data_IF_505631507236
#
_entry.id   IF_505631507236
#
_cell.length_a   1.000
_cell.length_b   1.000
_cell.length_c   1.000
_cell.angle_alpha   90.00
_cell.angle_beta   90.00
_cell.angle_gamma   90.00
#
_symmetry.space_group_name_H-M   'P 1'
#
loop_
_entity.id
_entity.type
_entity.pdbx_description
1 polymer ?
#
# COMPACT_ATOMS: atom_id res chain seq x y z
N UNK A 1 17.31 -19.79 -3.96
CA UNK A 1 18.62 -19.24 -4.81
C UNK A 1 17.17 -18.10 -4.40
N UNK A 2 17.95 -16.48 -3.69
CA UNK A 2 17.53 -15.45 -3.40
C UNK A 2 17.23 -15.07 -5.17
N UNK A 3 16.63 -14.09 -5.07
CA UNK A 3 16.57 -13.53 -6.37
C UNK A 3 17.54 -12.34 -6.64
N UNK A 4 18.36 -11.86 -7.63
CA UNK A 4 19.14 -10.79 -7.48
C UNK A 4 18.75 -9.42 -6.78
N UNK A 5 19.42 -8.83 -6.18
CA UNK A 5 19.64 -7.37 -5.74
C UNK A 5 18.89 -6.85 -6.57
N UNK A 6 17.58 -6.10 -6.49
CA UNK A 6 17.02 -5.21 -7.53
C UNK A 6 17.33 -3.90 -6.80
N UNK A 7 18.76 -3.74 -7.30
CA UNK A 7 19.34 -2.10 -6.54
C UNK A 7 20.27 -1.48 -7.02
N UNK A 8 20.73 -0.46 -7.54
CA UNK A 8 21.40 0.09 -8.50
C UNK A 8 22.89 -0.11 -7.96
N UNK A 9 23.86 -0.84 -8.30
CA UNK A 9 25.13 -1.52 -7.40
C UNK A 9 25.48 -0.13 -6.81
N UNK A 10 25.91 0.81 -7.68
CA UNK A 10 26.33 2.40 -7.40
C UNK A 10 25.79 2.74 -6.55
N UNK A 11 24.50 3.05 -6.25
CA UNK A 11 23.83 3.25 -5.07
C UNK A 11 23.99 2.56 -3.85
N UNK A 12 23.85 1.02 -4.19
CA UNK A 12 23.77 0.03 -2.77
C UNK A 12 24.91 0.29 -2.25
N UNK A 13 25.75 0.42 -2.86
CA UNK A 13 27.21 0.99 -1.82
C UNK A 13 27.20 2.44 -1.04
N UNK A 14 26.18 3.55 -1.16
CA UNK A 14 26.30 4.50 -0.56
C UNK A 14 25.21 4.52 0.45
N UNK A 15 24.92 3.28 0.97
CA UNK A 15 23.45 3.20 1.86
C UNK A 15 24.01 2.99 3.51
N UNK A 16 23.87 3.24 4.26
CA UNK A 16 24.35 3.17 5.24
C UNK A 16 23.65 2.18 6.05
N UNK A 17 23.82 0.59 5.52
CA UNK A 17 23.31 -0.86 5.87
C UNK A 17 24.23 -0.83 7.26
N UNK A 18 23.17 -0.96 8.54
CA UNK A 18 22.51 -1.69 8.83
C UNK A 18 20.86 -0.41 9.85
N UNK A 19 21.35 0.53 9.69
CA UNK A 19 20.80 1.50 10.87
C UNK A 19 19.52 2.13 9.71
N UNK A 20 19.51 2.35 8.76
CA UNK A 20 18.81 2.69 7.75
C UNK A 20 17.29 1.15 7.28
N UNK A 21 17.78 0.02 7.27
CA UNK A 21 16.70 -0.75 7.73
C UNK A 21 16.02 -0.71 8.65
N UNK A 22 16.90 -0.95 9.88
CA UNK A 22 15.68 -0.72 11.03
C UNK A 22 14.22 0.80 11.11
N UNK A 23 15.18 1.60 10.97
CA UNK A 23 14.45 2.62 10.85
C UNK A 23 13.14 3.10 9.84
N UNK A 24 13.40 2.44 9.03
CA UNK A 24 12.35 1.98 7.56
C UNK A 24 11.21 1.24 8.26
N UNK A 25 11.89 0.05 8.90
CA UNK A 25 10.66 -1.16 9.30
C UNK A 25 10.27 -0.17 10.66
N UNK A 26 10.84 0.94 11.23
CA UNK A 26 9.95 1.53 12.28
C UNK A 26 8.86 2.44 12.04
N UNK A 27 9.45 2.88 10.45
CA UNK A 27 7.97 4.12 10.46
C UNK A 27 7.24 3.20 9.59
N UNK A 28 7.04 2.02 9.12
CA UNK A 28 6.24 1.21 8.19
C UNK A 28 4.94 0.97 9.57
N UNK A 29 3.22 1.93 9.31
CA UNK A 29 2.02 1.92 9.90
C UNK A 29 1.93 0.12 9.59
N UNK A 30 1.46 -0.39 11.19
CA UNK A 30 0.65 -1.54 11.39
C UNK A 30 1.67 -2.51 10.59
N UNK A 31 2.77 -2.73 10.99
CA UNK A 31 3.79 -3.46 10.44
C UNK A 31 4.38 -4.18 11.57
N UNK A 32 4.64 -5.21 11.85
CA UNK A 32 5.21 -5.70 13.24
C UNK A 32 6.81 -6.99 12.34
N UNK A 33 7.51 -6.10 12.62
CA UNK A 33 8.80 -7.04 11.91
C UNK A 33 9.69 -7.67 12.58
N UNK A 34 10.57 -8.56 12.19
CA UNK A 34 11.61 -9.01 12.69
C UNK A 34 12.21 -9.91 11.81
N UNK A 35 13.66 -9.85 12.35
CA UNK A 35 14.68 -11.17 12.00
C UNK A 35 15.17 -11.82 13.33
N UNK A 36 15.56 -13.36 12.96
CA UNK A 36 15.93 -14.03 14.01
C UNK A 36 17.29 -15.00 13.15
N UNK A 37 18.22 -15.21 13.86
CA UNK A 37 19.14 -15.92 13.84
C UNK A 37 18.86 -17.47 13.18
N UNK A 38 20.00 -18.24 13.37
CA UNK A 38 19.18 -20.13 12.97
C UNK A 38 19.08 -20.62 14.45
N UNK A 39 19.68 -19.78 15.56
CA UNK A 39 19.11 -20.35 16.76
C UNK A 39 17.70 -19.85 17.26
N UNK A 40 16.80 -19.05 16.49
CA UNK A 40 16.02 -18.69 16.84
C UNK A 40 15.82 -17.46 17.71
N UNK A 41 16.99 -16.93 17.89
CA UNK A 41 16.84 -15.31 18.57
C UNK A 41 16.66 -14.01 17.67
N UNK A 42 16.01 -13.42 18.19
CA UNK A 42 15.60 -12.24 17.42
C UNK A 42 16.90 -11.49 17.51
N UNK A 43 17.25 -11.18 16.34
CA UNK A 43 18.11 -10.03 16.36
C UNK A 43 18.17 -8.58 15.19
N UNK A 44 17.03 -8.68 15.06
CA UNK A 44 16.39 -7.18 14.76
C UNK A 44 14.68 -7.54 14.98
N UNK A 45 14.08 -6.16 15.23
CA UNK A 45 12.78 -6.13 15.10
C UNK A 45 12.32 -4.62 15.55
N UNK A 46 11.30 -3.83 14.96
CA UNK A 46 10.28 -3.11 14.99
C UNK A 46 10.30 -2.63 16.75
N UNK A 47 9.57 -1.62 17.43
CA UNK A 47 9.04 -1.39 18.86
C UNK A 47 7.59 -1.79 18.43
N UNK A 48 6.75 -2.38 17.67
CA UNK A 48 5.74 -2.45 17.67
C UNK A 48 5.42 -3.94 18.13
N UNK A 49 6.59 -4.57 17.49
CA UNK A 49 6.43 -6.07 18.07
C UNK A 49 6.94 -6.33 19.42
N UNK A 50 7.93 -5.76 20.15
CA UNK A 50 8.29 -5.51 21.77
C UNK A 50 7.13 -5.05 22.09
N UNK A 51 6.32 -4.25 21.61
CA UNK A 51 4.86 -3.63 22.60
C UNK A 51 3.88 -4.96 22.25
N UNK A 52 3.62 -5.16 21.36
CA UNK A 52 2.86 -6.63 21.19
C UNK A 52 3.75 -8.04 21.94
N UNK A 53 4.97 -8.42 22.16
CA UNK A 53 5.03 -9.60 23.07
C UNK A 53 5.63 -8.97 24.49
N UNK A 54 5.27 -7.74 24.68
CA UNK A 54 5.48 -7.54 26.06
C UNK A 54 7.12 -7.26 26.65
N UNK A 55 8.20 -6.68 25.69
CA UNK A 55 9.27 -6.24 26.31
C UNK A 55 9.20 -4.59 26.30
N UNK A 56 10.21 -4.69 26.96
CA UNK A 56 9.69 -3.12 27.99
C UNK A 56 10.57 -2.01 26.23
N UNK A 57 11.36 -2.56 26.05
CA UNK A 57 12.23 -2.02 24.68
C UNK A 57 12.72 -2.83 23.70
N UNK A 58 13.42 -2.74 22.43
CA UNK A 58 13.55 -3.29 21.30
C UNK A 58 15.16 -3.98 22.00
N UNK A 59 15.84 -2.80 22.49
CA UNK A 59 17.22 -3.73 23.11
C UNK A 59 17.11 -4.69 24.28
N UNK A 60 16.06 -4.95 24.82
CA UNK A 60 15.22 -5.93 26.15
C UNK A 60 15.09 -7.18 24.96
N UNK A 61 14.73 -6.95 23.89
CA UNK A 61 14.01 -8.63 23.03
C UNK A 61 15.05 -8.82 22.16
N UNK A 62 16.24 -7.75 21.84
CA UNK A 62 17.52 -8.32 20.84
C UNK A 62 17.91 -9.60 22.11
N UNK A 63 18.41 -11.01 21.27
CA UNK A 63 18.96 -12.34 21.87
C UNK A 63 18.19 -13.16 22.24
N UNK A 64 16.71 -12.88 22.83
CA UNK A 64 15.54 -13.57 23.47
C UNK A 64 14.83 -14.61 22.15
N UNK A 65 14.41 -15.65 22.69
CA UNK A 65 13.46 -16.52 21.93
C UNK A 65 12.19 -15.98 21.47
N UNK A 66 11.29 -16.75 21.42
CA UNK A 66 10.17 -16.88 21.39
C UNK A 66 9.55 -17.56 22.89
N UNK A 67 10.09 -18.46 23.11
CA UNK A 67 10.07 -19.13 24.54
C UNK A 67 10.20 -18.32 25.99
N UNK A 68 10.96 -17.24 25.57
CA UNK A 68 11.16 -16.04 26.36
C UNK A 68 10.28 -15.54 26.57
N UNK A 69 9.38 -14.51 25.53
CA UNK A 69 8.32 -14.02 25.11
C UNK A 69 7.02 -14.26 24.89
N UNK A 70 7.11 -16.04 24.72
CA UNK A 70 5.33 -16.24 24.42
C UNK A 70 4.83 -17.64 25.29
N UNK A 71 3.84 -18.05 25.20
CA UNK A 71 3.52 -19.64 25.94
C UNK A 71 4.47 -20.81 25.67
N UNK A 72 5.42 -21.72 25.70
CA UNK A 72 6.03 -22.25 25.34
C UNK A 72 5.36 -23.59 23.92
N UNK A 73 4.41 -23.59 23.89
CA UNK A 73 3.53 -24.36 23.16
C UNK A 73 3.27 -23.74 21.63
N UNK A 74 3.10 -22.31 21.84
CA UNK A 74 3.25 -21.35 20.64
C UNK A 74 4.35 -20.81 20.32
N UNK A 75 5.49 -21.42 21.18
CA UNK A 75 7.08 -20.72 21.04
C UNK A 75 7.52 -21.86 20.49
N UNK A 76 7.18 -23.44 20.32
CA UNK A 76 7.45 -24.89 19.86
C UNK A 76 6.83 -24.31 17.98
N UNK A 77 5.59 -24.16 18.32
CA UNK A 77 5.14 -23.91 16.80
C UNK A 77 5.85 -23.09 16.06
N UNK A 78 6.21 -21.64 16.29
CA UNK A 78 7.07 -20.45 15.47
C UNK A 78 8.18 -21.35 15.23
N UNK A 79 8.89 -21.71 16.14
CA UNK A 79 10.20 -22.39 15.76
C UNK A 79 10.16 -23.18 14.87
N UNK A 80 9.24 -24.60 15.33
CA UNK A 80 9.61 -25.36 14.24
C UNK A 80 9.05 -25.11 12.79
N UNK A 81 8.19 -24.00 12.11
CA UNK A 81 7.89 -23.29 11.22
C UNK A 81 9.26 -22.25 11.02
N UNK A 82 9.78 -21.27 11.23
CA UNK A 82 10.90 -20.62 11.70
C UNK A 82 12.07 -21.98 11.22
N UNK A 83 12.09 -23.11 11.43
CA UNK A 83 13.05 -23.24 11.39
C UNK A 83 13.26 -24.72 9.71
N UNK A 84 11.35 -24.81 9.40
CA UNK A 84 11.15 -25.55 8.22
C UNK A 84 11.70 -24.25 6.78
N UNK A 85 11.51 -23.12 7.27
CA UNK A 85 11.61 -22.02 6.63
C UNK A 85 13.70 -22.08 6.39
N UNK A 86 14.08 -22.00 7.15
CA UNK A 86 15.75 -21.82 7.61
C UNK A 86 16.05 -23.75 6.84
N UNK A 87 15.54 -24.80 6.85
CA UNK A 87 15.86 -25.85 6.24
C UNK A 87 15.71 -25.99 4.55
N UNK A 88 14.31 -25.63 4.32
CA UNK A 88 13.55 -25.84 2.62
C UNK A 88 14.21 -24.58 2.00
N UNK A 89 14.26 -23.62 2.43
CA UNK A 89 14.39 -22.61 1.68
C UNK A 89 13.04 -21.73 1.24
N UNK A 90 11.53 -22.36 1.50
CA UNK A 90 10.43 -21.95 0.74
C UNK A 90 10.18 -20.79 1.71
N UNK A 91 9.19 -19.65 0.90
CA UNK A 91 8.94 -18.62 1.91
C UNK A 91 7.61 -19.14 2.54
N UNK A 92 6.61 -18.47 3.32
CA UNK A 92 5.28 -18.58 3.71
C UNK A 92 4.93 -17.08 3.42
N UNK A 93 4.26 -16.70 2.74
CA UNK A 93 3.43 -15.47 2.46
C UNK A 93 2.08 -15.45 2.27
N UNK A 94 1.67 -13.93 3.54
CA UNK A 94 0.50 -13.93 3.58
C UNK A 94 -0.67 -14.89 3.79
N UNK A 95 0.22 -15.49 4.91
CA UNK A 95 -0.66 -16.50 5.91
C UNK A 95 -1.34 -15.72 7.13
N UNK A 96 -2.82 -16.18 6.74
CA UNK A 96 -3.53 -15.51 8.35
C UNK A 96 -3.14 -16.34 9.09
N UNK A 97 -2.75 -15.75 10.69
CA UNK A 97 -2.67 -16.55 11.50
C UNK A 97 -3.50 -15.40 13.13
N UNK A 98 -3.71 -16.31 13.99
CA UNK A 98 -4.03 -16.30 15.16
C UNK A 98 -3.04 -15.90 16.21
N UNK A 99 -2.85 -14.62 16.50
CA UNK A 99 -1.76 -14.53 17.97
C UNK A 99 -2.28 -13.94 18.46
N UNK A 100 -1.87 -14.62 19.94
CA UNK A 100 -1.85 -14.27 21.11
C UNK A 100 -0.78 -12.61 21.44
N UNK A 101 -1.51 -12.15 22.28
CA UNK A 101 -0.81 -10.79 22.44
C UNK A 101 -0.23 -11.49 23.91
N UNK A 102 0.48 -10.56 24.94
CA UNK A 102 1.08 -10.77 25.80
C UNK A 102 0.17 -11.03 26.93
N UNK A 103 -1.10 -10.63 26.81
CA UNK A 103 -2.08 -10.78 27.84
C UNK A 103 -2.99 -11.98 27.34
N UNK A 104 -3.13 -12.65 26.74
CA UNK A 104 -3.72 -13.69 25.88
C UNK A 104 -4.74 -13.52 25.18
N UNK A 105 -4.81 -11.91 24.45
CA UNK A 105 -6.09 -11.62 23.69
C UNK A 105 -5.19 -12.00 22.09
N UNK A 106 -6.43 -12.77 22.02
CA UNK A 106 -6.34 -13.47 20.23
C UNK A 106 -7.01 -12.23 18.99
N UNK A 107 -5.52 -12.21 18.37
CA UNK A 107 -6.06 -11.44 16.88
C UNK A 107 -4.99 -12.26 15.69
N UNK A 108 -6.09 -11.86 14.89
CA UNK A 108 -5.84 -11.86 13.27
C UNK A 108 -4.78 -10.93 13.05
N UNK A 109 -3.79 -11.85 12.35
CA UNK A 109 -2.14 -11.31 11.63
C UNK A 109 -2.22 -11.87 10.31
N UNK A 110 -2.16 -11.01 9.03
CA UNK A 110 -1.51 -11.67 7.65
C UNK A 110 0.27 -11.18 7.81
N UNK A 111 0.53 -12.60 7.98
CA UNK A 111 2.10 -12.89 8.19
C UNK A 111 2.86 -13.24 7.04
N UNK A 112 4.07 -12.65 6.86
CA UNK A 112 5.33 -13.32 5.43
C UNK A 112 6.51 -13.48 6.45
N UNK A 113 7.00 -14.97 6.14
CA UNK A 113 8.30 -14.99 6.83
C UNK A 113 8.66 -15.49 5.50
N UNK A 114 10.24 -14.89 5.19
CA UNK A 114 11.03 -15.62 4.54
C UNK A 114 12.37 -16.21 4.85
N UNK A 115 13.25 -16.83 4.32
CA UNK A 115 14.81 -17.06 4.64
C UNK A 115 15.73 -15.97 4.52
N UNK A 116 16.50 -15.46 5.43
CA UNK A 116 17.32 -15.00 5.20
C UNK A 116 18.74 -15.31 4.87
N UNK A 117 19.29 -14.94 3.90
CA UNK A 117 20.62 -14.92 3.53
C UNK A 117 21.75 -13.94 3.38
N UNK A 118 22.71 -15.03 3.89
CA UNK A 118 24.03 -13.73 3.94
C UNK A 118 25.06 -13.98 2.80
N UNK A 119 25.96 -13.24 2.96
CA UNK A 119 26.55 -12.93 1.72
C UNK A 119 27.04 -13.98 0.33
N UNK A 120 27.63 -15.26 1.43
CA UNK A 120 27.96 -16.25 0.33
C UNK A 120 26.84 -17.26 0.02
N UNK A 121 25.58 -16.56 -0.15
CA UNK A 121 24.24 -17.14 -0.50
C UNK A 121 23.61 -18.31 0.21
N UNK A 122 24.35 -18.73 1.38
CA UNK A 122 23.64 -19.67 2.39
C UNK A 122 22.61 -18.86 3.15
N UNK A 123 21.33 -19.30 3.39
CA UNK A 123 20.59 -19.17 4.90
C UNK A 123 21.06 -19.21 6.18
N UNK A 124 20.97 -17.61 6.53
CA UNK A 124 21.45 -17.30 8.18
C UNK A 124 20.56 -17.25 9.14
N UNK A 125 18.93 -16.89 9.20
CA UNK A 125 17.88 -16.57 9.48
C UNK A 125 16.70 -16.96 8.95
N UNK A 126 15.69 -16.41 9.63
CA UNK A 126 14.20 -15.68 8.80
C UNK A 126 13.94 -14.68 9.34
N UNK A 127 13.28 -13.67 8.23
CA UNK A 127 12.44 -12.54 8.62
C UNK A 127 11.19 -12.83 8.27
N UNK A 128 10.57 -11.32 9.40
CA UNK A 128 8.84 -11.93 9.39
C UNK A 128 8.45 -10.52 9.26
N UNK A 129 7.14 -10.69 8.52
CA UNK A 129 6.57 -9.37 8.75
C UNK A 129 5.27 -9.66 8.84
N UNK A 130 4.18 -9.16 10.10
CA UNK A 130 3.18 -9.38 10.43
C UNK A 130 1.89 -8.01 10.19
N UNK A 131 0.94 -7.97 9.90
CA UNK A 131 -0.19 -7.08 9.75
C UNK A 131 -1.13 -7.31 10.45
N UNK A 132 -1.80 -6.36 11.44
CA UNK A 132 -2.83 -6.84 12.46
C UNK A 132 -4.68 -6.72 11.34
N UNK A 133 -4.78 -7.34 10.67
CA UNK A 133 -6.08 -7.40 10.17
C UNK A 133 -7.48 -6.84 10.54
N UNK A 134 -7.65 -6.15 11.78
CA UNK A 134 -8.14 -5.42 12.80
C UNK A 134 -7.70 -4.23 12.37
N UNK A 135 -6.44 -3.82 12.68
CA UNK A 135 -6.12 -2.47 12.57
C UNK A 135 -6.46 -2.06 11.22
N UNK A 136 -5.96 -2.66 10.21
CA UNK A 136 -6.07 -2.60 8.48
C UNK A 136 -7.51 -2.71 8.31
N UNK A 137 -8.65 -3.28 8.96
CA UNK A 137 -9.75 -3.21 8.73
C UNK A 137 -10.41 -2.06 8.59
N UNK A 138 -9.98 -1.37 10.44
CA UNK A 138 -9.87 -0.32 10.75
C UNK A 138 -10.08 1.05 10.31
N UNK A 139 -9.08 0.92 9.53
CA UNK A 139 -8.31 1.85 8.36
C UNK A 139 -9.40 1.89 7.61
N UNK A 140 -9.44 0.87 6.90
CA UNK A 140 -10.29 0.51 5.80
C UNK A 140 -11.78 0.91 5.80
N UNK A 141 -12.56 1.14 6.80
CA UNK A 141 -14.07 1.05 7.01
C UNK A 141 -14.22 2.07 6.40
N UNK A 142 -13.44 3.71 6.76
CA UNK A 142 -14.03 5.06 6.04
C UNK A 142 -14.21 4.69 4.41
N UNK A 143 -13.29 3.98 3.49
CA UNK A 143 -13.00 3.93 3.08
C UNK A 143 -14.29 3.08 2.00
N UNK A 144 -14.25 1.73 2.69
CA UNK A 144 -15.33 0.40 2.17
C UNK A 144 -16.90 1.27 2.08
N UNK A 145 -17.12 2.26 3.07
CA UNK A 145 -18.30 2.81 2.75
C UNK A 145 -18.70 3.50 2.02
N UNK A 146 -17.61 4.10 1.20
CA UNK A 146 -18.16 4.69 -0.22
C UNK A 146 -17.25 4.33 -1.18
N UNK A 147 -17.07 2.72 -0.93
CA UNK A 147 -15.99 2.28 -1.86
C UNK A 147 -16.93 1.86 -3.16
N UNK A 148 -18.19 1.93 -3.12
CA UNK A 148 -19.18 1.36 -4.28
C UNK A 148 -19.57 2.61 -4.98
N UNK A 149 -19.81 3.75 -4.39
CA UNK A 149 -19.73 4.93 -5.56
C UNK A 149 -19.04 5.54 -5.73
N UNK A 150 -17.43 5.37 -4.61
CA UNK A 150 -15.95 5.69 -5.85
C UNK A 150 -16.13 4.76 -7.10
N UNK A 151 -15.74 3.16 -6.76
CA UNK A 151 -16.17 2.48 -7.91
C UNK A 151 -17.48 3.09 -9.09
N UNK A 152 -18.08 3.52 -8.73
CA UNK A 152 -19.29 3.74 -9.91
C UNK A 152 -18.59 4.91 -10.42
N UNK A 153 -18.52 6.04 -9.62
CA UNK A 153 -17.57 7.08 -10.51
C UNK A 153 -16.93 6.93 -11.19
N UNK A 154 -15.63 6.03 -10.80
CA UNK A 154 -14.68 5.92 -11.86
C UNK A 154 -14.87 4.69 -12.90
N UNK A 155 -16.15 3.88 -12.98
CA UNK A 155 -16.64 3.18 -14.28
C UNK A 155 -17.56 3.70 -14.84
N UNK A 156 -18.24 5.10 -14.52
CA UNK A 156 -19.32 5.39 -14.96
C UNK A 156 -19.04 7.04 -15.28
N UNK A 157 -17.81 7.67 -15.56
CA UNK A 157 -17.44 8.88 -15.14
C UNK A 157 -17.91 10.01 -16.03
N UNK A 158 -18.00 8.98 -17.64
CA UNK A 158 -18.22 9.86 -18.46
C UNK A 158 -19.71 9.92 -19.15
N UNK A 159 -20.59 9.45 -17.71
CA UNK A 159 -22.20 9.95 -18.00
C UNK A 159 -22.33 10.73 -17.04
N UNK A 160 -24.05 11.31 -17.14
CA UNK A 160 -24.52 12.12 -16.31
C UNK A 160 -24.36 11.44 -15.32
N UNK A 161 -23.57 11.64 -13.86
CA UNK A 161 -23.85 10.97 -12.45
C UNK A 161 -24.38 12.24 -11.64
N UNK A 162 -25.22 11.61 -10.50
CA UNK A 162 -26.14 12.82 -9.75
C UNK A 162 -25.68 12.34 -8.03
N UNK A 163 -25.25 13.45 -7.54
CA UNK A 163 -24.76 12.58 -5.97
C UNK A 163 -25.85 12.28 -5.27
N UNK A 164 -27.10 12.28 -5.72
CA UNK A 164 -28.07 11.42 -5.02
C UNK A 164 -28.10 9.87 -5.04
N UNK A 165 -27.94 10.01 -6.38
CA UNK A 165 -27.38 7.92 -6.84
C UNK A 165 -26.23 7.63 -5.99
N UNK A 166 -25.16 8.58 -5.88
CA UNK A 166 -24.14 8.06 -5.32
C UNK A 166 -24.14 7.84 -3.17
N UNK A 167 -25.25 8.59 -3.28
CA UNK A 167 -25.79 8.99 -1.68
C UNK A 167 -26.74 7.24 -1.60
N UNK A 168 -27.72 7.11 -2.42
CA UNK A 168 -28.20 6.04 -2.75
C UNK A 168 -27.34 4.44 -2.74
N UNK A 169 -26.43 4.21 -3.26
CA UNK A 169 -25.46 3.69 -3.40
C UNK A 169 -24.93 2.93 -2.41
N UNK A 170 -24.84 3.81 -0.97
CA UNK A 170 -24.07 3.36 0.05
C UNK A 170 -25.07 3.60 1.08
N UNK A 171 -26.80 4.15 0.80
CA UNK A 171 -27.68 3.65 1.98
C UNK A 171 -27.48 4.98 2.99
N UNK A 172 -26.83 6.30 2.25
CA UNK A 172 -26.36 7.50 3.54
C UNK A 172 -27.85 8.56 2.78
N UNK A 173 -27.79 8.91 3.94
CA UNK A 173 -28.59 10.66 3.33
C UNK A 173 -27.63 11.29 2.31
N UNK A 174 -27.77 12.36 1.81
CA UNK A 174 -26.94 13.49 1.09
C UNK A 174 -26.47 14.03 2.05
N UNK A 175 -26.88 14.75 2.86
CA UNK A 175 -25.69 15.66 4.01
C UNK A 175 -24.83 14.42 4.54
N UNK A 176 -25.25 13.14 4.69
CA UNK A 176 -24.29 11.90 5.31
C UNK A 176 -23.04 11.92 4.57
N UNK A 177 -23.63 11.60 2.90
CA UNK A 177 -22.58 10.82 2.10
C UNK A 177 -21.67 12.36 1.61
N UNK A 178 -22.13 13.45 1.02
CA UNK A 178 -21.14 14.70 1.49
C UNK A 178 -20.35 14.67 2.36
N UNK A 179 -20.86 14.67 3.98
CA UNK A 179 -20.00 15.30 4.82
C UNK A 179 -18.84 14.17 4.81
N UNK A 180 -19.14 12.76 4.78
CA UNK A 180 -17.82 11.57 4.90
C UNK A 180 -17.13 11.35 3.46
N UNK A 181 -17.69 12.00 2.17
CA UNK A 181 -17.10 11.75 1.14
C UNK A 181 -15.54 13.16 1.40
N UNK A 182 -16.17 14.21 1.71
CA UNK A 182 -15.12 15.31 1.50
C UNK A 182 -14.15 14.79 2.95
N UNK A 183 -14.73 14.08 4.06
CA UNK A 183 -13.85 13.81 5.17
C UNK A 183 -12.82 12.10 4.70
N UNK A 184 -12.58 11.39 3.68
CA UNK A 184 -12.23 10.50 3.68
C UNK A 184 -11.78 10.81 1.97
N UNK A 185 -12.10 11.38 0.89
CA UNK A 185 -11.59 11.47 -0.04
C UNK A 185 -11.31 12.81 -0.34
N UNK A 186 -10.99 13.88 0.83
CA UNK A 186 -10.76 15.23 0.76
C UNK A 186 -11.45 16.39 -0.51
N UNK A 187 -12.00 15.56 -0.87
CA UNK A 187 -12.81 16.81 -1.83
C UNK A 187 -14.73 16.20 -2.01
N UNK A 188 -15.16 16.99 -2.66
CA UNK A 188 -16.75 16.97 -2.41
C UNK A 188 -17.06 16.23 -3.55
N UNK A 189 -18.00 14.97 -3.77
CA UNK A 189 -18.34 14.16 -4.99
C UNK A 189 -18.17 14.92 -6.08
N UNK A 190 -18.58 16.13 -6.64
CA UNK A 190 -18.47 16.91 -7.49
C UNK A 190 -17.32 17.18 -7.99
N UNK A 191 -16.66 17.77 -7.41
CA UNK A 191 -15.11 17.90 -7.32
C UNK A 191 -14.24 16.49 -7.95
N UNK A 192 -14.64 15.07 -7.24
CA UNK A 192 -14.25 13.81 -8.06
C UNK A 192 -14.44 13.58 -9.14
N UNK A 193 -15.59 13.37 -9.14
CA UNK A 193 -16.23 13.27 -10.63
C UNK A 193 -15.39 13.73 -11.33
N UNK A 194 -14.96 15.30 -11.29
CA UNK A 194 -14.47 16.16 -12.27
C UNK A 194 -12.71 15.85 -12.23
N UNK A 195 -12.44 15.79 -11.20
CA UNK A 195 -11.42 14.93 -11.10
C UNK A 195 -10.79 13.87 -11.92
N UNK A 196 -11.62 12.77 -12.12
CA UNK A 196 -11.88 11.33 -12.64
C UNK A 196 -12.20 12.02 -14.33
N UNK A 197 -13.07 12.90 -14.21
CA UNK A 197 -13.30 13.01 -16.15
C UNK A 197 -12.17 14.02 -16.94
N UNK A 198 -11.05 14.70 -15.54
CA UNK A 198 -10.33 15.39 -16.27
C UNK A 198 -8.28 14.39 -16.16
N UNK A 199 -8.41 13.21 -15.37
CA UNK A 199 -7.40 12.29 -15.46
C UNK A 199 -7.79 11.39 -16.87
N UNK A 200 -8.89 11.21 -16.96
CA UNK A 200 -9.44 10.30 -18.17
C UNK A 200 -8.92 11.12 -19.58
N UNK A 201 -9.10 12.43 -19.50
CA UNK A 201 -8.63 13.16 -20.33
C UNK A 201 -7.14 13.68 -20.75
N UNK A 202 -6.67 13.76 -19.68
CA UNK A 202 -4.90 13.68 -19.65
C UNK A 202 -4.48 12.18 -20.20
N UNK A 203 -5.25 11.69 -19.93
CA UNK A 203 -4.55 9.87 -20.67
C UNK A 203 -4.75 10.13 -22.08
N UNK A 204 -5.93 10.75 -22.49
CA UNK A 204 -6.58 10.32 -23.72
C UNK A 204 -5.85 11.63 -24.60
N UNK A 205 -5.10 13.14 -23.86
CA UNK A 205 -4.42 13.76 -24.29
C UNK A 205 -3.08 13.05 -24.89
N UNK A 206 -2.87 12.24 -24.10
CA UNK A 206 -1.31 11.76 -24.47
C UNK A 206 -1.18 10.62 -25.07
N UNK A 207 -2.37 9.88 -24.95
CA UNK A 207 -2.52 8.38 -25.75
C UNK A 207 -2.76 8.37 -27.26
N UNK A 208 -4.01 9.75 -27.49
CA UNK A 208 -4.70 9.34 -28.75
C UNK A 208 -4.52 10.90 -29.67
N UNK A 209 -4.62 10.94 -31.08
CA UNK A 209 -4.70 11.72 -31.65
C UNK A 209 -6.34 12.81 -31.62
N UNK A 210 -7.29 11.81 -30.89
CA UNK A 210 -8.66 12.36 -31.05
C UNK A 210 -8.58 13.87 -30.95
N UNK A 211 -9.73 14.62 -31.05
CA UNK A 211 -9.80 15.83 -30.91
C UNK A 211 -10.15 16.58 -29.63
N UNK A 212 -10.03 18.04 -29.49
CA UNK A 212 -10.18 18.11 -27.75
C UNK A 212 -11.76 17.92 -27.57
N UNK A 213 -12.40 18.14 -28.65
CA UNK A 213 -13.79 18.10 -28.56
C UNK A 213 -14.60 16.80 -28.67
N UNK A 214 -13.66 15.86 -29.29
CA UNK A 214 -14.30 14.59 -29.12
C UNK A 214 -13.71 13.83 -27.83
N UNK A 215 -12.44 14.35 -27.40
CA UNK A 215 -12.21 13.93 -25.86
C UNK A 215 -13.08 14.42 -24.87
N UNK A 216 -13.58 15.87 -25.03
CA UNK A 216 -14.75 16.19 -24.02
C UNK A 216 -15.93 15.40 -23.66
N UNK A 217 -16.33 15.18 -25.25
CA UNK A 217 -17.46 14.24 -24.87
C UNK A 217 -17.57 12.60 -24.33
N UNK A 218 -16.32 12.07 -24.56
CA UNK A 218 -15.52 10.76 -24.21
C UNK A 218 -15.49 10.95 -22.30
N UNK A 219 -15.07 12.23 -21.97
CA UNK A 219 -15.09 12.40 -20.81
C UNK A 219 -16.10 12.73 -19.95
N UNK A 220 -17.51 12.81 -20.50
CA UNK A 220 -19.01 13.13 -20.07
C UNK A 220 -18.72 14.58 -20.14
N UNK A 221 -17.56 15.47 -20.71
CA UNK A 221 -18.22 16.64 -20.24
C UNK A 221 -19.01 17.50 -21.39
N UNK A 222 -19.34 18.57 -21.29
CA UNK A 222 -20.88 19.19 -22.34
C UNK A 222 -19.84 19.97 -23.43
N UNK A 223 -18.73 20.28 -23.67
CA UNK A 223 -18.10 20.95 -24.63
C UNK A 223 -16.09 20.98 -24.45
N UNK A 224 -15.97 21.40 -25.66
CA UNK A 224 -14.02 21.68 -25.40
C UNK A 224 -13.91 22.70 -24.78
N UNK A 225 -15.12 23.70 -24.70
CA UNK A 225 -14.35 25.33 -24.08
C UNK A 225 -14.27 24.87 -22.60
N UNK A 226 -15.92 24.20 -22.20
CA UNK A 226 -15.41 23.69 -20.61
C UNK A 226 -14.60 22.92 -20.55
N UNK A 227 -14.46 21.72 -21.16
CA UNK A 227 -12.80 21.02 -20.96
C UNK A 227 -11.54 22.05 -20.67
N UNK A 228 -11.43 22.86 -21.66
CA UNK A 228 -10.33 23.53 -21.47
C UNK A 228 -10.21 24.41 -20.71
N UNK A 229 -11.08 25.26 -20.12
CA UNK A 229 -11.02 25.54 -18.31
C UNK A 229 -10.61 24.47 -17.71
N UNK A 230 -11.57 23.90 -17.48
CA UNK A 230 -11.45 23.06 -16.15
C UNK A 230 -9.84 21.93 -16.24
N UNK A 231 -9.55 21.91 -17.27
CA UNK A 231 -8.24 21.65 -17.65
C UNK A 231 -7.28 22.38 -17.55
N UNK A 232 -7.36 23.50 -17.32
CA UNK A 232 -6.32 24.55 -17.31
C UNK A 232 -6.35 25.10 -15.87
N UNK A 233 -7.62 24.97 -15.18
CA UNK A 233 -7.61 24.88 -13.71
C UNK A 233 -6.97 23.60 -13.19
N UNK A 234 -7.32 22.31 -13.46
CA UNK A 234 -6.15 21.17 -13.14
C UNK A 234 -5.02 21.03 -12.98
N UNK A 235 -4.44 21.31 -14.17
CA UNK A 235 -3.14 21.00 -14.68
C UNK A 235 -2.03 22.31 -14.81
N UNK A 236 -2.77 23.46 -14.89
CA UNK A 236 -2.59 24.63 -15.27
C UNK A 236 -1.66 24.73 -16.67
N UNK A 237 -2.20 24.01 -17.67
CA UNK A 237 -2.15 24.00 -19.02
C UNK A 237 -3.21 23.52 -19.57
N UNK A 238 -3.59 24.22 -21.07
CA UNK A 238 -4.12 23.92 -21.81
C UNK A 238 -4.25 22.65 -22.60
N UNK A 239 -5.44 21.82 -22.58
CA UNK A 239 -5.50 20.54 -23.71
C UNK A 239 -4.05 20.67 -24.46
N UNK A 240 -4.45 21.39 -25.19
CA UNK A 240 -3.58 21.45 -26.71
C UNK A 240 -2.38 21.47 -26.04
N UNK A 241 -1.87 22.23 -25.04
CA UNK A 241 -0.41 22.38 -24.80
C UNK A 241 -0.01 21.38 -23.87
N UNK A 242 -0.77 20.73 -23.44
CA UNK A 242 -0.34 19.67 -22.59
C UNK A 242 0.03 18.32 -23.71
N UNK A 243 -0.66 18.08 -24.64
CA UNK A 243 -0.83 17.28 -25.80
C UNK A 243 0.45 17.19 -26.36
N UNK A 244 1.12 18.68 -26.96
CA UNK A 244 2.17 19.11 -27.69
C UNK A 244 3.54 18.69 -26.72
N UNK A 245 3.24 19.16 -25.56
CA UNK A 245 4.14 18.60 -24.66
C UNK A 245 4.43 16.84 -24.34
N UNK A 246 3.62 16.26 -23.79
CA UNK A 246 3.62 15.01 -23.48
C UNK A 246 3.79 13.77 -24.55
N UNK A 247 3.01 14.20 -25.49
CA UNK A 247 2.85 13.44 -26.80
C UNK A 247 3.86 12.92 -27.45
N UNK A 248 4.89 14.05 -27.92
CA UNK A 248 6.32 13.84 -28.51
C UNK A 248 7.89 13.10 -27.22
N UNK A 249 7.54 13.59 -25.83
CA UNK A 249 8.06 12.48 -24.74
C UNK A 249 7.73 11.29 -24.88
N UNK A 250 6.39 10.71 -25.04
CA UNK A 250 6.29 9.39 -25.00
C UNK A 250 6.71 8.96 -26.55
N UNK A 251 7.11 9.45 -27.38
CA UNK A 251 7.38 8.85 -28.70
C UNK A 251 8.99 9.01 -28.56
N UNK A 252 9.86 10.27 -28.08
CA UNK A 252 11.33 10.08 -27.82
C UNK A 252 11.73 8.61 -26.57
N UNK A 253 10.92 8.05 -26.02
CA UNK A 253 11.35 7.52 -24.68
C UNK A 253 11.17 6.17 -25.23
N UNK A 254 10.09 5.96 -26.07
CA UNK A 254 9.79 4.54 -26.93
C UNK A 254 10.38 4.47 -28.20
N UNK A 255 11.66 5.37 -29.06
CA UNK A 255 12.28 5.46 -29.73
C UNK A 255 13.79 5.33 -29.52
N UNK A 256 14.32 4.94 -28.10
CA UNK A 256 15.52 4.70 -27.75
C UNK A 256 15.47 3.26 -26.80
#
# INVERSE_FOLDING_TARGET
MPPPPILHPAFAAQISFPSYLHQFFECLPDTYFYAKNLVGQFVMANQRLADLLGASSIEEMIGLTDFDLCPPDLADQYRDEDRRIMTTGQPVLNRSELVADHRGSLGWYLSSKVPLYGDQNQIIGVAGAMRDLHKVSALLSPYHELDEAIRYVIRYFDTPIKVTELAEITGLSISQFDRRFKQHVEMTPQQFILHTRMESARRMLVETDKSISSIALACGVSDQSYLTRQFKRHTGMTPTKYRKKYQQSRIDIHAN
#
